data_IF_420760476505
#
_entry.id   IF_420760476505
#
_cell.length_a   1.000
_cell.length_b   1.000
_cell.length_c   1.000
_cell.angle_alpha   90.00
_cell.angle_beta   90.00
_cell.angle_gamma   90.00
#
_symmetry.space_group_name_H-M   'P 1'
#
loop_
_entity.id
_entity.type
_entity.pdbx_description
1 polymer ?
#
# COMPACT_ATOMS: atom_id res chain seq x y z
N UNK A 1 24.15 10.30 -3.32
CA UNK A 1 22.25 10.15 -3.65
C UNK A 1 21.94 8.94 -4.22
N UNK A 2 21.45 7.96 -2.89
CA UNK A 2 21.24 7.04 -3.09
C UNK A 2 19.52 6.93 -3.72
N UNK A 3 19.43 6.65 -5.13
CA UNK A 3 18.35 6.50 -5.65
C UNK A 3 17.35 5.23 -5.10
N UNK A 4 16.78 5.24 -4.03
CA UNK A 4 15.50 4.11 -3.59
C UNK A 4 14.62 3.94 -4.72
N UNK A 5 15.32 3.47 -6.33
CA UNK A 5 14.60 2.81 -6.76
C UNK A 5 14.30 1.64 -6.23
N UNK A 6 13.61 1.62 -5.12
CA UNK A 6 12.45 0.82 -4.60
C UNK A 6 11.34 0.53 -5.64
N UNK A 7 11.37 -0.10 -6.70
CA UNK A 7 10.19 -0.46 -7.67
C UNK A 7 9.28 -1.45 -6.72
N UNK A 8 8.47 -0.56 -5.82
CA UNK A 8 7.65 -1.19 -4.61
C UNK A 8 6.52 -2.33 -5.60
N UNK A 9 6.28 -1.92 -6.67
CA UNK A 9 5.40 -3.38 -7.60
C UNK A 9 7.35 -3.88 -8.26
N UNK A 10 7.08 -4.94 -7.76
CA UNK A 10 7.90 -5.90 -8.52
C UNK A 10 7.39 -6.38 -10.32
N UNK A 11 8.03 -6.45 -10.58
CA UNK A 11 8.03 -7.23 -12.03
C UNK A 11 7.06 -8.20 -11.75
N UNK A 12 6.15 -8.23 -13.05
CA UNK A 12 4.34 -8.88 -12.75
C UNK A 12 4.90 -10.58 -12.55
N UNK A 13 6.09 -10.92 -13.11
CA UNK A 13 6.61 -11.99 -13.02
C UNK A 13 7.14 -12.44 -11.64
N UNK A 14 7.68 -11.26 -11.20
CA UNK A 14 8.45 -11.78 -9.57
C UNK A 14 7.39 -11.53 -8.76
N UNK A 15 6.01 -10.50 -8.75
CA UNK A 15 4.43 -10.73 -8.22
C UNK A 15 4.11 -12.31 -8.48
N UNK A 16 3.84 -12.64 -9.41
CA UNK A 16 3.33 -13.98 -9.65
C UNK A 16 3.70 -15.03 -8.86
N UNK A 17 5.30 -14.95 -9.24
CA UNK A 17 5.85 -16.19 -8.45
C UNK A 17 5.74 -16.20 -7.10
N UNK A 18 5.94 -14.91 -6.46
CA UNK A 18 5.85 -14.83 -4.77
C UNK A 18 4.18 -14.86 -4.60
N UNK A 19 3.28 -14.89 -5.26
CA UNK A 19 2.02 -14.97 -4.79
C UNK A 19 1.63 -16.30 -5.19
N UNK A 20 2.50 -17.61 -6.09
CA UNK A 20 2.46 -18.74 -5.88
C UNK A 20 2.97 -19.38 -4.67
N UNK A 21 4.23 -18.64 -4.04
CA UNK A 21 5.08 -19.47 -2.96
C UNK A 21 4.32 -19.22 -1.88
N UNK A 22 3.60 -18.38 -1.83
CA UNK A 22 2.85 -17.62 -0.57
C UNK A 22 1.40 -18.65 -0.62
N UNK A 23 0.79 -18.71 -1.87
CA UNK A 23 -0.64 -19.90 -1.92
C UNK A 23 0.18 -21.24 -1.37
N UNK A 24 1.08 -22.27 -1.87
CA UNK A 24 1.58 -23.01 -1.96
C UNK A 24 2.34 -23.09 -0.36
N UNK A 25 2.52 -22.43 0.27
CA UNK A 25 2.82 -22.14 1.63
C UNK A 25 1.80 -22.47 2.80
N UNK A 26 0.70 -21.40 2.11
CA UNK A 26 -0.79 -21.43 3.08
C UNK A 26 -1.63 -22.79 2.83
N UNK A 27 -1.40 -22.99 1.90
CA UNK A 27 -2.02 -24.24 1.18
C UNK A 27 -1.47 -26.03 2.15
N UNK A 28 0.09 -25.77 2.35
CA UNK A 28 0.83 -26.68 2.73
C UNK A 28 0.03 -26.66 4.55
N UNK A 29 0.51 -25.53 5.04
CA UNK A 29 0.31 -24.72 6.35
C UNK A 29 -1.21 -25.12 7.43
N UNK A 30 -1.90 -25.12 6.31
CA UNK A 30 -3.82 -25.62 6.47
C UNK A 30 -3.71 -26.98 5.86
N UNK A 31 -2.72 -27.70 5.12
CA UNK A 31 -3.30 -29.13 4.71
C UNK A 31 -4.47 -29.39 3.81
N UNK A 32 -5.09 -28.30 3.19
CA UNK A 32 -5.87 -28.10 2.41
C UNK A 32 -5.61 -29.11 1.26
N UNK A 33 -6.77 -29.11 0.00
CA UNK A 33 -6.55 -29.41 -1.18
C UNK A 33 -6.13 -28.66 -1.95
N UNK A 34 -5.63 -28.48 -3.45
CA UNK A 34 -5.57 -27.56 -4.12
C UNK A 34 -6.68 -26.91 -4.93
N UNK A 35 -7.97 -27.52 -4.99
CA UNK A 35 -9.19 -27.66 -5.63
C UNK A 35 -9.69 -26.11 -4.66
N UNK A 36 -9.77 -25.85 -3.87
CA UNK A 36 -9.81 -24.71 -2.90
C UNK A 36 -9.51 -23.38 -3.38
N UNK A 37 -10.39 -22.32 -3.16
CA UNK A 37 -10.02 -21.00 -3.31
C UNK A 37 -8.85 -20.37 -2.34
N UNK A 38 -7.99 -19.69 -3.07
CA UNK A 38 -6.84 -19.09 -2.64
C UNK A 38 -7.09 -17.92 -1.01
N UNK A 39 -7.71 -17.20 -1.80
CA UNK A 39 -8.36 -16.44 -0.63
C UNK A 39 -8.99 -16.51 0.56
N UNK A 40 -10.04 -17.25 0.69
CA UNK A 40 -10.56 -17.76 2.04
C UNK A 40 -9.05 -18.62 2.61
N UNK A 41 -8.50 -19.30 2.47
CA UNK A 41 -6.90 -19.52 2.81
C UNK A 41 -5.90 -18.68 3.51
N UNK A 42 -5.55 -17.49 2.75
CA UNK A 42 -5.00 -16.73 3.12
C UNK A 42 -5.89 -15.87 4.65
N UNK A 43 -6.77 -15.56 4.20
CA UNK A 43 -7.93 -14.95 4.94
C UNK A 43 -7.80 -15.92 6.91
N UNK A 44 -8.35 -17.22 6.92
CA UNK A 44 -8.02 -18.07 8.12
C UNK A 44 -6.23 -17.67 8.50
N UNK A 45 -5.52 -17.87 7.34
CA UNK A 45 -3.98 -17.27 8.11
C UNK A 45 -3.80 -15.84 8.43
N UNK A 46 -4.11 -15.16 7.84
CA UNK A 46 -5.06 -13.74 8.49
C UNK A 46 -3.54 -12.77 7.64
N UNK A 47 -2.94 -13.69 6.30
CA UNK A 47 -2.10 -13.79 5.37
C UNK A 47 -2.55 -12.23 4.72
N UNK A 48 -2.37 -11.31 4.76
CA UNK A 48 -2.63 -10.43 2.94
C UNK A 48 -1.70 -10.87 1.70
N UNK A 49 -1.96 -11.20 0.97
CA UNK A 49 -1.90 -11.15 -0.80
C UNK A 49 -0.69 -10.49 -0.64
N UNK A 50 0.43 -10.90 -1.33
CA UNK A 50 1.63 -9.96 -2.32
C UNK A 50 1.05 -8.37 -2.55
N UNK A 51 0.63 -7.97 -3.81
CA UNK A 51 0.00 -6.62 -3.80
C UNK A 51 -0.41 -5.67 -2.67
N UNK A 52 -1.31 -6.62 -1.59
CA UNK A 52 -2.02 -5.60 -0.55
C UNK A 52 -0.74 -5.86 0.70
N UNK A 53 0.46 -6.70 0.52
CA UNK A 53 1.50 -6.38 1.38
C UNK A 53 1.62 -5.29 1.22
N UNK A 54 2.30 -5.19 0.00
CA UNK A 54 3.18 -3.88 -0.69
C UNK A 54 3.10 -2.94 -0.37
N UNK A 55 1.04 -2.45 -0.74
CA UNK A 55 0.65 -1.41 -0.29
C UNK A 55 0.68 -1.07 1.11
N UNK A 56 -0.26 -2.20 2.09
CA UNK A 56 0.08 -2.26 3.09
C UNK A 56 1.53 -1.16 3.70
N UNK A 57 2.45 -2.04 3.16
CA UNK A 57 3.44 -1.49 3.71
C UNK A 57 4.33 -0.04 3.68
N UNK A 58 4.09 0.45 1.67
CA UNK A 58 3.94 1.51 1.14
C UNK A 58 3.14 2.61 2.30
N UNK A 59 1.62 2.65 2.63
CA UNK A 59 1.18 3.07 3.17
C UNK A 59 1.61 3.13 4.79
N UNK A 60 1.93 2.07 5.29
CA UNK A 60 2.78 2.54 6.87
C UNK A 60 4.12 2.92 6.61
N UNK A 61 4.58 3.35 5.58
CA UNK A 61 5.96 4.37 5.59
C UNK A 61 5.52 5.51 5.28
N UNK A 62 4.22 5.57 4.52
CA UNK A 62 3.68 7.42 4.38
C UNK A 62 3.67 7.75 5.74
N UNK A 63 2.67 7.18 6.63
CA UNK A 63 1.76 7.52 7.78
C UNK A 63 3.54 8.08 8.68
N UNK A 64 4.09 7.10 8.71
CA UNK A 64 5.53 6.91 9.69
C UNK A 64 6.27 8.24 8.99
N UNK A 65 6.25 8.62 7.98
CA UNK A 65 7.18 9.88 6.94
C UNK A 65 6.32 10.91 7.87
N UNK A 66 4.61 10.99 7.47
CA UNK A 66 3.92 12.30 7.46
C UNK A 66 3.50 12.42 9.30
N UNK A 67 3.98 11.76 10.34
CA UNK A 67 3.77 11.87 11.50
C UNK A 67 4.90 12.10 12.65
N UNK A 68 6.29 11.23 12.22
CA UNK A 68 7.21 11.45 12.44
C UNK A 68 8.40 12.40 12.12
N UNK A 69 8.17 12.89 11.04
CA UNK A 69 9.00 13.20 9.57
C UNK A 69 10.56 12.49 9.70
N UNK A 70 10.28 11.43 10.25
CA UNK A 70 11.49 10.45 10.07
C UNK A 70 11.59 9.09 9.02
N UNK A 71 12.17 9.07 8.30
CA UNK A 71 14.07 9.25 7.97
C UNK A 71 13.22 10.40 6.96
N UNK A 72 14.57 11.47 7.13
CA UNK A 72 14.29 13.24 6.39
C UNK A 72 14.09 13.16 5.33
N UNK A 73 14.38 11.79 4.45
CA UNK A 73 14.49 12.17 3.22
C UNK A 73 13.15 11.47 2.36
N UNK A 74 12.13 10.75 3.45
CA UNK A 74 11.07 10.52 3.17
C UNK A 74 9.86 11.57 3.42
N UNK A 75 9.82 12.05 3.70
CA UNK A 75 8.97 14.15 4.26
C UNK A 75 8.89 14.70 2.69
N UNK A 76 10.47 15.08 2.42
CA UNK A 76 10.75 15.92 1.13
C UNK A 76 10.11 14.89 0.10
N UNK A 77 9.94 13.98 -0.21
CA UNK A 77 9.32 13.12 -1.04
C UNK A 77 7.81 13.35 -1.12
N UNK A 78 7.45 13.51 -0.01
CA UNK A 78 6.10 13.89 0.19
C UNK A 78 5.18 14.95 0.00
N UNK A 79 4.54 15.45 -1.38
CA UNK A 79 3.77 16.78 -1.86
C UNK A 79 2.39 16.02 -1.25
N UNK A 80 2.00 17.16 0.18
CA UNK A 80 0.77 17.50 0.09
C UNK A 80 -0.15 18.21 -0.53
N UNK A 81 -0.84 17.97 -1.25
CA UNK A 81 -1.97 18.41 -1.90
C UNK A 81 -2.52 19.46 -1.38
N UNK A 82 -2.03 20.99 -1.77
CA UNK A 82 -3.15 22.11 -0.93
C UNK A 82 -4.14 22.76 -2.47
N UNK A 83 -4.88 22.39 -2.35
CA UNK A 83 -6.05 22.88 -3.41
C UNK A 83 -5.97 24.76 -3.60
N UNK A 84 -5.87 24.97 -4.68
CA UNK A 84 -5.96 26.91 -4.39
C UNK A 84 -7.14 27.45 -4.71
N UNK A 85 -8.55 26.40 -4.38
CA UNK A 85 -9.73 26.99 -4.60
C UNK A 85 -10.52 25.73 -3.81
N UNK A 86 -11.42 26.11 -2.74
CA UNK A 86 -11.90 25.26 -2.04
C UNK A 86 -13.29 24.30 -2.53
N UNK A 87 -12.37 23.13 -2.96
CA UNK A 87 -13.36 21.56 -3.55
C UNK A 87 -13.65 21.20 -2.79
N UNK A 88 -14.95 19.98 -2.83
CA UNK A 88 -15.20 18.64 -1.84
C UNK A 88 -13.95 18.41 -1.51
N UNK A 89 -13.03 17.56 -2.18
CA UNK A 89 -11.87 16.94 -1.75
C UNK A 89 -10.91 17.82 -0.54
N UNK A 90 -10.73 19.37 -0.97
CA UNK A 90 -10.25 19.60 0.20
C UNK A 90 -10.93 19.65 1.69
N UNK A 91 -12.04 19.01 1.73
CA UNK A 91 -12.46 18.34 3.10
C UNK A 91 -11.82 16.66 3.12
N UNK A 92 -11.18 16.47 2.67
CA UNK A 92 -10.24 14.95 2.77
C UNK A 92 -9.19 15.01 3.64
N UNK A 93 -8.71 14.99 4.80
CA UNK A 93 -7.48 14.85 5.35
C UNK A 93 -6.15 15.05 4.51
N UNK A 94 -5.22 15.41 5.10
CA UNK A 94 -3.73 15.04 4.00
C UNK A 94 -4.11 13.87 2.38
N UNK A 95 -4.44 14.73 1.64
CA UNK A 95 -4.21 14.30 0.08
C UNK A 95 -2.86 14.73 -0.33
N UNK A 96 -2.18 13.59 -0.75
CA UNK A 96 -0.84 13.55 -1.89
C UNK A 96 -0.86 13.93 -2.86
N UNK A 97 -0.19 14.77 -3.59
CA UNK A 97 0.09 14.99 -4.85
C UNK A 97 0.45 13.99 -5.99
N UNK A 98 -0.20 13.73 -6.84
CA UNK A 98 0.37 12.43 -7.58
C UNK A 98 1.46 12.95 -8.52
N UNK A 99 2.71 12.54 -8.62
CA UNK A 99 3.71 12.63 -9.47
C UNK A 99 3.42 12.28 -11.24
N UNK A 100 4.11 13.03 -12.12
CA UNK A 100 3.54 12.77 -13.40
C UNK A 100 4.76 11.22 -13.70
N UNK A 101 3.98 10.17 -14.25
CA UNK A 101 4.88 9.19 -14.68
C UNK A 101 5.36 9.06 -16.25
N UNK A 102 6.17 9.56 -16.43
CA UNK A 102 6.42 9.41 -18.32
C UNK A 102 6.08 7.92 -18.95
N UNK A 103 6.48 7.11 -17.85
CA UNK A 103 6.37 5.69 -18.67
C UNK A 103 6.00 5.14 -17.41
N UNK A 104 4.88 3.60 -18.38
CA UNK A 104 3.76 2.75 -17.63
C UNK A 104 5.05 1.80 -16.68
N UNK A 105 6.18 1.20 -17.38
CA UNK A 105 6.84 0.01 -17.08
C UNK A 105 7.87 0.84 -15.68
N UNK A 106 8.23 1.37 -15.75
CA UNK A 106 9.14 1.49 -14.49
C UNK A 106 8.85 3.46 -13.68
N UNK A 107 8.21 4.34 -14.79
CA UNK A 107 7.85 5.47 -13.67
C UNK A 107 6.82 5.68 -12.77
N UNK A 108 5.69 4.54 -13.23
CA UNK A 108 4.12 4.07 -12.58
C UNK A 108 4.92 2.87 -11.92
N UNK A 109 5.84 2.24 -11.55
CA UNK A 109 6.44 1.72 -10.27
C UNK A 109 7.41 2.51 -9.21
N UNK A 110 7.74 3.61 -9.73
CA UNK A 110 8.61 4.59 -8.99
C UNK A 110 7.42 4.30 -7.66
N UNK A 111 8.39 4.75 -6.57
CA UNK A 111 7.52 4.84 -4.98
C UNK A 111 6.76 6.45 -5.14
N UNK A 112 7.90 7.26 -5.75
CA UNK A 112 7.61 8.38 -6.04
C UNK A 112 5.68 8.85 -6.81
N UNK A 113 5.57 7.86 -7.11
CA UNK A 113 4.40 7.89 -8.34
C UNK A 113 3.10 6.86 -7.45
N UNK A 114 3.58 5.71 -7.06
CA UNK A 114 2.69 4.66 -6.21
C UNK A 114 2.24 5.06 -4.95
N UNK A 115 3.09 5.74 -3.72
CA UNK A 115 2.71 6.14 -2.73
C UNK A 115 1.44 7.31 -2.54
N UNK A 116 1.68 7.81 -3.34
CA UNK A 116 0.21 9.09 -3.59
C UNK A 116 -0.88 7.73 -3.73
N UNK A 117 -0.75 7.18 -4.88
CA UNK A 117 -2.19 6.72 -5.44
C UNK A 117 -2.81 5.33 -4.45
N UNK A 118 -1.65 5.14 -3.65
CA UNK A 118 -1.91 4.17 -2.48
C UNK A 118 -2.41 5.10 -1.40
N UNK A 119 -2.09 5.81 -0.98
CA UNK A 119 -2.51 6.85 0.28
C UNK A 119 -3.46 7.11 -0.31
N UNK A 120 -3.99 7.89 -1.35
CA UNK A 120 -5.34 8.21 -1.34
C UNK A 120 -6.57 8.14 -1.40
N UNK A 121 -6.71 6.18 -1.99
CA UNK A 121 -7.49 5.24 -1.66
C UNK A 121 -7.55 4.82 0.04
N UNK A 122 -6.86 5.19 0.76
CA UNK A 122 -7.16 5.11 2.08
C UNK A 122 -8.11 5.81 2.55
N UNK A 123 -9.48 5.51 3.34
CA UNK A 123 -10.38 6.35 4.01
C UNK A 123 -9.74 7.51 4.52
N UNK A 124 -10.20 8.42 4.51
CA UNK A 124 -10.02 9.35 5.40
C UNK A 124 -10.03 9.66 6.47
N UNK A 125 -10.94 8.62 7.52
CA UNK A 125 -10.72 8.57 9.14
C UNK A 125 -9.63 7.75 9.49
N UNK A 126 -9.11 6.97 8.52
CA UNK A 126 -7.91 6.08 8.56
C UNK A 126 -6.26 7.11 8.35
N UNK A 127 -6.64 7.63 7.39
CA UNK A 127 -5.27 8.99 7.16
C UNK A 127 -5.22 9.38 8.30
N UNK A 128 -5.95 10.32 9.15
CA UNK A 128 -5.95 11.04 10.80
C UNK A 128 -5.42 10.31 11.83
N UNK A 129 -5.67 9.04 11.37
CA UNK A 129 -5.32 8.39 12.85
C UNK A 129 -3.38 8.59 12.90
N UNK A 130 -3.30 9.20 14.29
CA UNK A 130 -1.72 9.81 15.12
C UNK A 130 -1.12 8.19 14.98
N UNK A 131 -1.89 7.29 15.76
CA UNK A 131 -1.06 6.36 16.77
C UNK A 131 -0.90 5.08 15.56
N UNK A 132 0.61 4.62 15.00
CA UNK A 132 1.06 3.88 14.25
C UNK A 132 0.67 2.28 14.73
N UNK A 133 0.05 2.01 15.49
CA UNK A 133 -0.66 0.54 15.51
C UNK A 133 -1.47 0.82 15.32
N UNK A 134 -2.50 1.56 16.09
CA UNK A 134 -4.42 1.71 15.31
C UNK A 134 -3.89 2.11 13.70
N UNK A 135 -3.31 2.72 13.55
CA UNK A 135 -3.32 2.71 11.61
C UNK A 135 -3.09 1.58 11.33
N UNK A 136 -1.93 0.94 11.54
CA UNK A 136 -1.86 -0.21 10.80
C UNK A 136 -2.83 -1.06 11.10
N UNK A 137 -3.56 -1.73 12.47
CA UNK A 137 -4.95 -2.18 12.50
C UNK A 137 -5.68 -2.19 11.53
N UNK A 138 -6.36 -1.08 11.34
CA UNK A 138 -7.47 -0.18 10.72
C UNK A 138 -7.27 -0.64 9.10
N UNK A 139 -6.08 -0.18 8.81
CA UNK A 139 -5.23 -0.53 7.09
C UNK A 139 -5.07 -1.86 6.98
N UNK A 140 -4.57 -2.82 7.54
CA UNK A 140 -5.06 -4.18 7.04
C UNK A 140 -6.37 -5.00 7.26
N UNK A 141 -7.45 -4.09 8.43
CA UNK A 141 -8.41 -4.79 8.28
C UNK A 141 -9.48 -4.03 6.55
N UNK A 142 -9.10 -2.58 6.54
CA UNK A 142 -9.48 -2.50 5.07
C UNK A 142 -8.93 -2.83 3.37
N UNK A 143 -7.53 -3.52 3.96
CA UNK A 143 -7.08 -4.16 2.47
C UNK A 143 -7.98 -5.94 2.51
N UNK A 144 -8.27 -6.02 3.82
CA UNK A 144 -9.15 -7.67 3.91
C UNK A 144 -10.49 -7.37 3.30
N UNK A 145 -10.68 -6.37 3.55
CA UNK A 145 -12.31 -6.19 3.11
C UNK A 145 -12.23 -5.61 1.17
N UNK A 146 -11.49 -5.08 1.22
CA UNK A 146 -11.31 -4.32 -0.03
C UNK A 146 -10.69 -5.62 -1.23
N UNK A 147 -10.89 -7.08 -0.81
CA UNK A 147 -10.66 -7.97 -2.00
C UNK A 147 -12.21 -8.24 -2.57
N UNK A 148 -13.36 -8.79 -2.19
CA UNK A 148 -14.19 -9.02 -2.11
C UNK A 148 -15.46 -7.83 -3.34
N UNK A 149 -14.87 -7.18 -3.44
CA UNK A 149 -15.34 -6.54 -4.85
C UNK A 149 -14.82 -6.64 -6.45
#
# INVERSE_FOLDING_TARGET
MIIVTASCQGHPNVLFKNSRVQNTAAQITLRMPRTEHTMPRLRMLHWLPIPSRIAYKIDSLCHTALTTAYPKYLPELLNVYTPEQPLRSSLDPIILSIATAKTKSYGQRAFAYQRPNNWNRVSGGIRTVEEKKTFKKHLKTTLFSGQDA
#
